data_IF_089028940262
#
_entry.id   IF_089028940262
#
_cell.length_a   1.000
_cell.length_b   1.000
_cell.length_c   1.000
_cell.angle_alpha   90.00
_cell.angle_beta   90.00
_cell.angle_gamma   90.00
#
_symmetry.space_group_name_H-M   'P 1'
#
loop_
_entity.id
_entity.type
_entity.pdbx_description
1 polymer ?
#
# COMPACT_ATOMS: atom_id res chain seq x y z
N UNK A 1 22.15 -4.60 6.39
CA UNK A 1 22.13 -5.82 7.09
C UNK A 1 22.19 -4.91 8.69
N UNK A 2 20.37 -5.15 8.99
CA UNK A 2 20.19 -4.34 10.42
C UNK A 2 19.28 -5.26 11.31
N UNK A 3 19.78 -5.57 12.14
CA UNK A 3 19.41 -5.70 13.59
C UNK A 3 17.86 -6.35 13.97
N UNK A 4 17.77 -7.50 13.47
CA UNK A 4 16.59 -8.46 14.11
C UNK A 4 16.78 -9.20 14.95
N UNK A 5 16.54 -9.47 16.29
CA UNK A 5 16.76 -10.53 17.41
C UNK A 5 15.92 -11.31 17.72
N UNK A 6 15.60 -12.67 17.14
CA UNK A 6 14.31 -13.76 17.58
C UNK A 6 14.20 -13.94 18.48
N UNK A 7 13.14 -13.43 19.71
CA UNK A 7 12.89 -13.92 20.93
C UNK A 7 12.61 -15.33 21.16
N UNK A 8 11.38 -15.77 20.72
CA UNK A 8 10.64 -16.49 20.41
C UNK A 8 10.23 -16.94 19.23
N UNK A 9 9.41 -18.35 18.82
CA UNK A 9 8.38 -18.70 18.00
C UNK A 9 7.96 -17.72 17.44
N UNK A 10 7.62 -17.09 18.09
CA UNK A 10 5.71 -15.77 17.80
C UNK A 10 6.81 -14.97 17.67
N UNK A 11 7.96 -14.28 17.61
CA UNK A 11 8.06 -12.77 17.51
C UNK A 11 9.72 -12.24 17.30
N UNK A 12 9.68 -11.12 16.57
CA UNK A 12 11.17 -10.55 16.53
C UNK A 12 11.35 -8.87 17.08
N UNK A 13 12.24 -8.54 17.57
CA UNK A 13 12.41 -6.69 18.02
C UNK A 13 13.08 -6.40 17.40
N UNK A 14 12.25 -5.19 16.95
CA UNK A 14 13.27 -4.27 16.23
C UNK A 14 14.34 -3.01 17.29
N UNK A 15 15.68 -3.15 16.27
CA UNK A 15 16.32 -2.37 16.97
C UNK A 15 17.05 -1.31 16.68
N UNK A 16 15.87 -0.30 15.98
CA UNK A 16 15.81 0.66 15.64
C UNK A 16 15.46 2.04 16.47
N UNK A 17 15.70 3.39 16.29
CA UNK A 17 15.75 4.66 16.70
C UNK A 17 14.20 5.07 17.01
N UNK A 18 14.07 5.07 18.37
CA UNK A 18 12.85 5.60 19.02
C UNK A 18 11.58 4.57 18.97
N UNK A 19 11.97 3.54 20.08
CA UNK A 19 11.26 2.79 20.28
C UNK A 19 9.09 2.69 20.08
N UNK A 20 8.57 3.01 19.05
CA UNK A 20 7.60 3.08 19.37
C UNK A 20 7.35 1.50 20.15
N UNK A 21 6.62 1.83 21.06
CA UNK A 21 6.09 0.56 21.75
C UNK A 21 4.45 0.23 20.93
N UNK A 22 4.70 -0.52 19.95
CA UNK A 22 3.84 -1.60 19.33
C UNK A 22 3.06 -2.56 20.20
N UNK A 23 1.57 -2.82 20.28
CA UNK A 23 0.66 -3.55 21.05
C UNK A 23 1.18 -4.84 20.94
N UNK A 24 1.05 -5.46 21.70
CA UNK A 24 1.78 -7.30 21.45
C UNK A 24 0.50 -7.66 19.97
N UNK A 25 1.04 -8.38 19.50
CA UNK A 25 0.60 -9.22 18.09
C UNK A 25 -0.27 -9.94 18.80
N UNK A 26 -1.71 -9.84 18.17
CA UNK A 26 -2.44 -11.03 19.02
C UNK A 26 -2.41 -12.00 17.43
N UNK A 27 -2.34 -13.23 17.60
CA UNK A 27 -3.28 -13.70 16.26
C UNK A 27 -4.64 -13.90 16.24
N UNK A 28 -5.35 -14.20 14.75
CA UNK A 28 -6.35 -14.57 14.78
C UNK A 28 -6.64 -16.04 15.11
N UNK A 29 -7.55 -16.18 15.86
CA UNK A 29 -8.09 -17.67 16.75
C UNK A 29 -7.73 -19.13 16.11
N UNK A 30 -7.87 -18.86 14.71
CA UNK A 30 -7.58 -20.21 14.06
C UNK A 30 -6.57 -20.04 12.99
N UNK A 31 -5.80 -18.98 12.86
CA UNK A 31 -4.75 -19.02 12.15
C UNK A 31 -3.54 -18.42 12.74
N UNK A 32 -3.28 -19.39 14.14
CA UNK A 32 -1.68 -18.89 15.13
C UNK A 32 -0.78 -19.66 14.37
N UNK A 33 0.31 -18.54 14.29
CA UNK A 33 1.33 -18.89 13.46
C UNK A 33 1.80 -17.95 12.64
N UNK A 34 2.99 -18.26 12.14
CA UNK A 34 3.15 -16.90 10.69
C UNK A 34 2.65 -17.77 9.23
N UNK A 35 2.81 -19.15 9.29
CA UNK A 35 2.38 -20.23 8.26
C UNK A 35 0.91 -19.95 8.13
N UNK A 36 0.27 -20.51 8.82
CA UNK A 36 -1.25 -19.79 8.93
C UNK A 36 -1.74 -18.85 8.52
N UNK A 37 -1.07 -17.84 9.30
CA UNK A 37 -1.52 -16.24 8.58
C UNK A 37 -1.45 -16.12 7.32
N UNK A 38 -0.08 -16.37 6.48
CA UNK A 38 0.28 -16.53 5.54
C UNK A 38 -0.37 -17.45 4.35
N UNK A 39 -0.65 -18.86 4.84
CA UNK A 39 -1.71 -19.44 3.83
C UNK A 39 -3.03 -18.81 4.52
N UNK A 40 -3.70 -17.90 5.72
CA UNK A 40 -4.95 -17.12 5.35
C UNK A 40 -5.06 -16.21 4.04
N UNK A 41 -3.89 -15.47 4.25
CA UNK A 41 -4.06 -14.47 2.93
C UNK A 41 -3.93 -14.68 1.56
N UNK A 42 -3.71 -16.37 1.62
CA UNK A 42 -3.52 -16.71 0.00
C UNK A 42 -5.38 -17.56 -0.06
N UNK A 43 -5.57 -17.99 0.69
CA UNK A 43 -6.88 -19.04 0.90
C UNK A 43 -7.93 -18.13 0.99
N UNK A 44 -8.17 -17.32 2.04
CA UNK A 44 -9.15 -16.51 2.19
C UNK A 44 -9.10 -14.88 1.59
N UNK A 45 -10.38 -15.40 0.74
CA UNK A 45 -10.53 -14.24 -0.34
C UNK A 45 -11.66 -13.46 0.55
N UNK A 46 -10.69 -11.72 1.20
CA UNK A 46 -11.30 -10.89 1.86
C UNK A 46 -12.28 -10.30 0.41
N UNK A 47 -13.73 -10.53 -0.02
CA UNK A 47 -14.64 -9.70 -0.66
C UNK A 47 -15.13 -8.16 0.13
N UNK A 48 -14.58 -7.89 0.81
CA UNK A 48 -14.81 -6.46 1.34
C UNK A 48 -14.27 -5.44 0.58
N UNK A 49 -13.77 -5.63 -0.06
CA UNK A 49 -13.21 -4.38 -1.02
C UNK A 49 -14.36 -4.31 -2.11
N UNK A 50 -14.75 -3.06 -2.46
CA UNK A 50 -15.44 -3.14 -3.52
C UNK A 50 -14.97 -1.50 -4.18
N UNK A 51 -14.53 -1.66 -5.34
CA UNK A 51 -14.24 -0.17 -5.73
C UNK A 51 -15.64 0.98 -5.96
N UNK A 52 -16.86 0.52 -5.87
CA UNK A 52 -18.20 0.80 -6.41
C UNK A 52 -18.49 1.51 -4.83
N UNK A 53 -17.39 0.74 -3.59
CA UNK A 53 -18.01 1.11 -2.46
C UNK A 53 -17.75 2.78 -1.88
N UNK A 54 -16.86 3.30 -2.70
CA UNK A 54 -16.40 4.34 -2.03
C UNK A 54 -16.23 5.22 -3.10
N UNK A 55 -15.57 6.54 -3.33
CA UNK A 55 -16.08 7.89 -3.49
C UNK A 55 -14.60 7.53 -4.36
N UNK A 56 -14.03 7.37 -5.45
CA UNK A 56 -12.67 7.46 -5.85
C UNK A 56 -11.95 9.10 -6.76
N UNK A 57 -11.38 8.93 -6.99
CA UNK A 57 -10.77 9.72 -8.14
C UNK A 57 -9.15 9.02 -8.77
N UNK A 58 -9.29 9.23 -9.86
CA UNK A 58 -7.90 9.07 -10.67
C UNK A 58 -7.06 10.01 -10.56
N UNK A 59 -6.05 9.58 -10.48
CA UNK A 59 -4.60 10.56 -10.74
C UNK A 59 -3.39 10.13 -11.81
N UNK A 60 -3.20 10.96 -12.78
CA UNK A 60 -2.20 10.82 -13.45
C UNK A 60 -1.13 11.31 -13.16
N UNK A 61 0.10 10.96 -12.79
CA UNK A 61 1.75 11.49 -12.35
C UNK A 61 2.14 11.06 -13.98
N UNK A 62 3.26 12.66 -13.98
CA UNK A 62 4.33 12.39 -15.23
C UNK A 62 5.42 12.68 -14.63
N UNK A 63 6.51 11.68 -14.43
CA UNK A 63 7.87 11.94 -13.61
C UNK A 63 7.94 12.79 -14.81
N UNK A 64 9.30 13.60 -14.00
CA UNK A 64 10.05 14.82 -14.92
C UNK A 64 11.50 13.91 -15.36
N UNK A 65 11.54 12.61 -15.91
CA UNK A 65 12.77 12.37 -16.38
C UNK A 65 13.17 11.99 -17.56
N UNK A 66 12.21 12.73 -18.57
CA UNK A 66 12.58 12.37 -20.16
C UNK A 66 11.62 11.37 -20.62
N UNK A 67 11.19 10.12 -19.77
CA UNK A 67 10.84 8.78 -20.82
C UNK A 67 9.32 9.06 -20.79
N UNK A 68 8.60 10.40 -20.64
CA UNK A 68 7.31 10.05 -21.05
C UNK A 68 6.35 9.13 -21.01
N UNK A 69 6.71 8.35 -19.42
CA UNK A 69 5.64 7.61 -18.51
C UNK A 69 4.74 8.18 -18.10
N UNK A 70 3.53 6.90 -17.60
CA UNK A 70 2.79 7.62 -16.44
C UNK A 70 2.40 6.68 -15.54
N UNK A 71 2.62 7.38 -14.27
CA UNK A 71 2.07 6.56 -13.12
C UNK A 71 0.55 6.80 -13.13
N UNK A 72 0.19 5.99 -12.68
CA UNK A 72 -1.43 5.59 -12.37
C UNK A 72 -1.44 5.51 -10.57
N UNK A 73 -2.61 6.27 -10.19
CA UNK A 73 -2.91 6.98 -8.61
C UNK A 73 -4.17 6.62 -8.74
N UNK A 74 -4.91 5.83 -7.67
CA UNK A 74 -6.32 5.88 -7.64
C UNK A 74 -6.45 6.33 -5.55
N UNK A 75 -7.39 7.82 -5.51
CA UNK A 75 -7.48 8.27 -4.66
C UNK A 75 -8.76 7.55 -3.79
N UNK A 76 -8.60 7.03 -2.55
CA UNK A 76 -10.12 6.63 -2.23
C UNK A 76 -10.51 7.68 -0.95
N UNK A 77 -11.78 7.83 -0.57
CA UNK A 77 -12.18 8.59 0.34
C UNK A 77 -12.82 7.74 1.31
N UNK A 78 -12.87 8.18 2.44
CA UNK A 78 -14.17 7.16 3.29
C UNK A 78 -15.33 8.00 3.64
N UNK A 79 -16.32 7.24 4.35
CA UNK A 79 -17.64 7.96 4.44
C UNK A 79 -17.53 8.88 4.69
N UNK A 80 -16.94 8.89 5.98
CA UNK A 80 -16.51 9.98 7.16
C UNK A 80 -14.99 10.44 7.73
N UNK A 81 -14.62 11.47 6.28
CA UNK A 81 -13.47 12.06 6.51
C UNK A 81 -12.98 12.40 8.01
N UNK A 82 -11.75 12.15 8.59
CA UNK A 82 -11.14 12.55 9.79
C UNK A 82 -10.14 13.84 8.64
N UNK A 83 -9.64 14.99 9.81
CA UNK A 83 -8.61 15.77 9.16
C UNK A 83 -7.25 15.28 9.97
N UNK A 84 -6.93 13.81 9.03
CA UNK A 84 -5.96 12.88 9.16
C UNK A 84 -4.99 12.95 7.96
N UNK A 85 -3.44 12.35 8.19
CA UNK A 85 -3.18 12.15 6.66
C UNK A 85 -3.57 11.15 6.04
N UNK A 86 -3.16 11.49 4.60
CA UNK A 86 -3.31 10.84 3.46
C UNK A 86 -2.56 9.76 3.63
N UNK A 87 -3.08 8.30 2.94
CA UNK A 87 -2.50 7.14 3.56
C UNK A 87 -1.60 6.33 2.30
N UNK A 88 -0.70 6.56 1.43
CA UNK A 88 -0.10 6.49 0.28
C UNK A 88 0.25 4.80 0.30
N UNK A 89 -0.40 4.20 -0.28
CA UNK A 89 0.01 2.35 -0.84
C UNK A 89 0.62 2.42 -1.90
N UNK A 90 1.35 1.40 -1.55
CA UNK A 90 2.28 0.95 -2.75
C UNK A 90 2.69 -0.32 -2.95
N UNK A 91 1.78 -0.95 -4.20
CA UNK A 91 2.29 -2.30 -4.65
C UNK A 91 3.71 -2.77 -4.75
N UNK A 92 3.77 -3.64 -4.11
CA UNK A 92 5.12 -4.66 -4.57
C UNK A 92 5.17 -5.16 -6.20
N UNK A 93 6.55 -6.39 -6.05
CA UNK A 93 6.76 -6.80 -7.42
C UNK A 93 5.49 -7.75 -7.89
N UNK A 94 4.93 -7.79 -8.91
CA UNK A 94 3.56 -8.36 -10.14
C UNK A 94 2.47 -7.16 -8.97
N UNK A 95 2.68 -6.51 -8.72
CA UNK A 95 1.42 -6.27 -7.82
C UNK A 95 0.83 -5.14 -8.93
N UNK A 96 -0.67 -4.30 -8.02
CA UNK A 96 -1.16 -3.00 -9.03
C UNK A 96 -2.21 -2.80 -7.76
N UNK A 97 -3.32 -2.13 -7.80
CA UNK A 97 -4.22 -1.25 -7.15
C UNK A 97 -5.11 -2.46 -6.57
N UNK A 98 -5.28 -3.03 -7.97
CA UNK A 98 -6.32 -4.18 -7.90
C UNK A 98 -5.87 -5.35 -7.18
N UNK A 99 -4.71 -5.97 -6.71
CA UNK A 99 -4.13 -6.78 -5.81
C UNK A 99 -4.92 -7.03 -4.29
N UNK A 100 -5.35 -8.14 -4.05
CA UNK A 100 -6.24 -8.14 -3.05
C UNK A 100 -5.76 -7.90 -1.64
N UNK A 101 -4.35 -7.45 -1.02
CA UNK A 101 -3.75 -6.93 -0.51
C UNK A 101 -3.46 -5.76 -0.26
N UNK A 102 -3.71 -4.93 -1.02
CA UNK A 102 -3.90 -3.54 -1.64
C UNK A 102 -5.20 -3.05 -1.16
N UNK A 103 -6.53 -3.67 -1.86
CA UNK A 103 -7.34 -3.53 -1.68
C UNK A 103 -7.95 -3.57 0.11
N UNK A 104 -7.15 -4.64 0.85
CA UNK A 104 -7.70 -5.29 2.48
C UNK A 104 -6.92 -4.08 3.15
N UNK A 105 -5.63 -3.74 2.70
CA UNK A 105 -5.25 -2.80 3.51
C UNK A 105 -5.89 -1.30 2.77
N UNK A 106 -5.88 -0.61 1.88
CA UNK A 106 -6.75 0.05 1.90
C UNK A 106 -8.45 0.40 2.52
N UNK A 107 -8.97 -0.88 2.09
CA UNK A 107 -10.43 -0.84 2.59
C UNK A 107 -10.28 -0.98 4.80
N UNK A 108 -9.31 -1.24 5.05
CA UNK A 108 -8.92 -0.88 6.63
C UNK A 108 -8.44 0.10 6.82
N UNK A 109 -8.05 1.24 6.58
CA UNK A 109 -7.64 2.73 6.29
C UNK A 109 -9.15 3.23 6.19
N UNK A 110 -9.46 3.00 5.35
CA UNK A 110 -10.89 3.95 4.85
C UNK A 110 -11.73 3.79 5.80
N UNK A 111 -12.04 2.25 6.08
CA UNK A 111 -13.05 2.67 7.19
C UNK A 111 -12.62 3.24 8.57
N UNK A 112 -11.39 2.71 8.71
CA UNK A 112 -10.63 3.89 9.42
C UNK A 112 -10.69 5.33 10.02
N UNK A 113 -11.13 5.64 8.89
CA UNK A 113 -11.17 7.15 7.67
C UNK A 113 -10.54 7.92 7.82
N UNK A 114 -9.52 7.06 7.34
CA UNK A 114 -8.17 7.53 5.81
C UNK A 114 -8.73 7.78 4.84
N UNK A 115 -8.05 9.07 4.28
CA UNK A 115 -7.96 8.74 2.62
C UNK A 115 -6.73 8.03 2.97
N UNK A 116 -7.03 7.14 1.07
CA UNK A 116 -6.19 6.40 0.78
C UNK A 116 -5.61 6.52 -0.69
N UNK A 117 -4.57 6.63 -0.83
CA UNK A 117 -3.89 6.98 -2.12
C UNK A 117 -3.18 5.38 -2.61
N UNK A 118 -3.91 4.45 -3.75
CA UNK A 118 -3.07 3.19 -4.20
C UNK A 118 -2.57 3.51 -5.58
N UNK A 119 -1.16 3.76 -6.01
CA UNK A 119 -0.63 4.57 -6.41
C UNK A 119 0.54 2.62 -7.40
N UNK A 120 -0.09 3.21 -8.62
CA UNK A 120 0.32 2.02 -9.69
C UNK A 120 2.08 2.42 -9.98
N UNK A 121 2.75 1.44 -9.92
CA UNK A 121 4.21 2.11 -10.44
C UNK A 121 4.16 1.96 -11.71
N UNK A 122 5.24 2.10 -12.35
CA UNK A 122 5.35 2.32 -13.97
C UNK A 122 5.46 0.93 -14.62
N UNK A 123 4.55 0.93 -15.49
CA UNK A 123 3.99 -0.87 -16.55
C UNK A 123 3.04 -1.72 -15.18
N UNK A 124 2.99 -1.27 -14.42
CA UNK A 124 1.75 -1.86 -13.46
C UNK A 124 0.52 -1.38 -13.76
N UNK A 125 -0.10 -2.29 -13.57
CA UNK A 125 -1.83 -1.76 -13.69
C UNK A 125 -2.28 -1.00 -14.85
N UNK A 126 -3.15 -0.50 -14.95
CA UNK A 126 -3.02 0.38 -15.99
C UNK A 126 -2.60 0.85 -16.97
N UNK A 127 -1.14 1.03 -16.52
CA UNK A 127 0.44 1.57 -17.29
C UNK A 127 1.23 0.29 -18.24
N UNK A 128 0.82 -0.66 -17.69
CA UNK A 128 1.55 -1.93 -18.45
C UNK A 128 1.79 -1.63 -19.78
N UNK A 129 1.39 -0.94 -20.80
CA UNK A 129 1.37 -1.06 -21.94
C UNK A 129 1.42 0.29 -22.58
N UNK A 130 1.94 1.30 -22.31
CA UNK A 130 1.69 2.59 -22.30
C UNK A 130 3.25 3.10 -21.80
N UNK A 131 3.68 2.79 -20.70
CA UNK A 131 5.14 2.71 -19.98
C UNK A 131 6.51 2.20 -21.02
N UNK A 132 7.43 2.90 -21.68
CA UNK A 132 8.81 2.66 -21.84
C UNK A 132 9.65 1.60 -20.86
N UNK A 133 9.77 2.25 -19.66
CA UNK A 133 10.63 1.64 -18.60
C UNK A 133 9.58 1.28 -17.46
N UNK A 134 10.13 0.27 -16.77
CA UNK A 134 9.62 -0.91 -15.73
C UNK A 134 9.61 -0.22 -14.48
N UNK A 135 8.79 -0.27 -13.27
CA UNK A 135 9.54 0.10 -12.22
C UNK A 135 10.44 -1.32 -11.55
N UNK A 136 11.00 -1.29 -10.48
CA UNK A 136 12.09 -2.06 -9.52
C UNK A 136 12.26 -1.52 -8.47
N UNK A 137 13.06 -2.08 -7.37
CA UNK A 137 13.10 -1.58 -6.54
C UNK A 137 14.03 -0.53 -5.86
N UNK A 138 14.93 0.08 -6.62
CA UNK A 138 15.88 0.85 -7.34
C UNK A 138 14.85 2.46 -7.30
N UNK A 139 13.95 2.32 -7.76
CA UNK A 139 13.44 3.70 -8.35
C UNK A 139 12.60 4.57 -7.67
N UNK A 140 12.99 4.62 -6.53
CA UNK A 140 12.43 5.58 -5.68
C UNK A 140 12.25 7.12 -6.25
N UNK A 141 12.43 7.41 -6.87
CA UNK A 141 12.21 9.00 -7.46
C UNK A 141 10.70 8.59 -7.80
N UNK A 142 9.91 7.44 -8.61
CA UNK A 142 8.94 7.46 -8.37
C UNK A 142 8.06 8.12 -7.77
N UNK A 143 8.19 7.48 -6.32
CA UNK A 143 7.61 7.54 -5.35
C UNK A 143 8.10 9.27 -4.54
N UNK A 144 8.89 10.00 -5.03
CA UNK A 144 9.39 11.76 -4.68
C UNK A 144 7.99 12.20 -5.58
N UNK A 145 8.59 12.02 -7.21
CA UNK A 145 7.46 12.65 -8.66
C UNK A 145 6.38 12.40 -7.96
N UNK A 146 5.05 11.41 -7.67
CA UNK A 146 4.34 11.12 -6.81
C UNK A 146 3.84 12.00 -5.61
N UNK A 147 4.90 12.18 -4.44
CA UNK A 147 4.89 12.72 -3.53
C UNK A 147 4.61 14.26 -4.19
N UNK A 148 5.20 14.99 -4.66
CA UNK A 148 5.63 16.39 -5.24
C UNK A 148 4.21 16.81 -5.99
N UNK A 149 3.36 15.94 -6.58
CA UNK A 149 2.60 15.67 -7.19
C UNK A 149 0.76 15.60 -6.32
N UNK A 150 0.97 15.41 -5.15
CA UNK A 150 0.05 14.77 -4.63
C UNK A 150 -0.44 16.84 -4.16
N UNK A 151 -1.79 16.85 -4.91
CA UNK A 151 -2.20 18.44 -4.31
C UNK A 151 -2.58 18.85 -3.17
N UNK A 152 -2.45 19.72 -2.51
CA UNK A 152 -2.54 19.83 -1.32
C UNK A 152 -4.29 20.15 -0.30
N UNK A 153 -4.91 19.63 -1.55
CA UNK A 153 -6.33 19.73 -0.29
C UNK A 153 -6.54 18.08 -0.10
N UNK A 154 -6.02 17.01 -0.56
CA UNK A 154 -5.71 15.87 0.15
C UNK A 154 -4.64 15.56 1.17
#
# INVERSE_FOLDING_TARGET
MNAYKKINSSGYINLGRKSTVLPPYQAQRFWCGGDLQTLKSSLVRSGAFSESSYKSQHLIIYPCDGSNDQLHATVYFPETVKPIPLILLVHGLTGSETSEYMQNTAHYFLTSGYKVMCLNLRGAGPSVNSCRERYHAGRSIDIKYTLDSIPKSL
#
